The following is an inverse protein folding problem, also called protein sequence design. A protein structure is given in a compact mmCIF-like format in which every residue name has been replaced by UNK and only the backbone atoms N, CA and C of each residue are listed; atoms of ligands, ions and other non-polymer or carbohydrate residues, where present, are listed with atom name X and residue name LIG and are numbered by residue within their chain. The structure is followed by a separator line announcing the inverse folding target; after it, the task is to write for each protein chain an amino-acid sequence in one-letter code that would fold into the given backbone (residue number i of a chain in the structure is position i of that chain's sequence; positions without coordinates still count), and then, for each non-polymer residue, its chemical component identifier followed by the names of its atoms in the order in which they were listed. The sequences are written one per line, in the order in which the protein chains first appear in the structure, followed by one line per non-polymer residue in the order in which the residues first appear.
data_IF_790889588664
#
_entry.id   IF_790889588664
#
_cell.length_a   1.000
_cell.length_b   1.000
_cell.length_c   1.000
_cell.angle_alpha   90.00
_cell.angle_beta   90.00
_cell.angle_gamma   90.00
#
_symmetry.space_group_name_H-M   'P 1'
#
loop_
_entity.id
_entity.type
_entity.pdbx_description
1 polymer ?
#
# COMPACT_ATOMS: atom_id res chain seq x y z
N UNK A 1 -2.83 -16.71 4.65
CA UNK A 1 -2.81 -16.24 6.20
C UNK A 1 -3.00 -14.93 5.66
N UNK A 2 -4.60 -14.43 5.87
CA UNK A 2 -4.77 -12.96 5.47
C UNK A 2 -4.92 -12.55 6.48
N UNK A 3 -4.31 -11.36 7.36
CA UNK A 3 -4.64 -10.32 8.01
C UNK A 3 -6.17 -9.87 7.99
N UNK A 4 -7.10 -10.33 9.14
CA UNK A 4 -8.22 -9.29 8.91
C UNK A 4 -8.22 -7.95 8.31
N UNK A 5 -8.84 -7.47 7.69
CA UNK A 5 -8.87 -6.18 7.12
C UNK A 5 -9.05 -5.17 8.75
N UNK A 6 -8.59 -4.49 8.99
CA UNK A 6 -8.64 -3.26 9.90
C UNK A 6 -9.43 -2.39 9.16
N UNK A 7 -10.96 -2.50 9.13
CA UNK A 7 -11.84 -2.04 8.86
C UNK A 7 -11.42 -0.36 10.03
N UNK A 8 -11.33 0.78 9.46
CA UNK A 8 -11.09 2.17 10.12
C UNK A 8 -12.56 2.71 10.82
N UNK A 9 -12.68 2.24 11.91
CA UNK A 9 -13.61 2.54 12.90
C UNK A 9 -12.98 3.74 13.23
N UNK A 10 -13.25 4.76 13.43
CA UNK A 10 -12.96 6.00 14.12
C UNK A 10 -12.90 5.64 16.11
N UNK A 11 -11.54 5.83 16.36
CA UNK A 11 -11.42 5.37 17.64
C UNK A 11 -12.58 5.55 18.54
N UNK A 12 -13.45 4.82 19.28
CA UNK A 12 -13.91 5.39 19.81
C UNK A 12 -13.66 5.93 21.43
N UNK A 13 -13.69 7.21 21.59
CA UNK A 13 -13.19 8.05 22.90
C UNK A 13 -12.58 9.50 22.35
N UNK A 14 -12.28 9.95 20.93
CA UNK A 14 -12.29 11.13 20.75
C UNK A 14 -13.25 12.17 21.09
N UNK A 15 -14.10 12.25 21.38
CA UNK A 15 -15.29 13.01 21.79
C UNK A 15 -14.74 13.44 23.39
N UNK A 16 -13.63 12.32 23.98
CA UNK A 16 -13.53 12.78 25.64
C UNK A 16 -12.33 13.57 25.68
N UNK A 17 -11.89 14.11 25.04
CA UNK A 17 -10.47 15.07 24.98
C UNK A 17 -10.76 16.34 23.92
N UNK A 18 -10.45 17.42 25.01
CA UNK A 18 -10.23 18.76 24.65
C UNK A 18 -10.15 18.94 23.07
N UNK A 19 -10.44 20.31 22.30
CA UNK A 19 -10.34 20.12 20.86
C UNK A 19 -9.16 20.45 20.25
N UNK A 20 -8.30 21.24 20.92
CA UNK A 20 -6.43 21.05 21.26
C UNK A 20 -6.26 19.67 20.59
N UNK A 21 -6.13 19.05 21.82
CA UNK A 21 -5.86 17.37 21.62
C UNK A 21 -6.42 16.36 20.36
N UNK A 22 -7.77 16.96 20.37
CA UNK A 22 -8.66 16.35 19.49
C UNK A 22 -7.96 16.33 17.93
N UNK A 23 -7.90 17.53 17.47
CA UNK A 23 -6.92 17.57 16.10
C UNK A 23 -5.39 17.40 15.91
N UNK A 24 -4.92 17.16 17.21
CA UNK A 24 -3.36 16.49 17.27
C UNK A 24 -3.69 15.10 16.86
N UNK A 25 -4.33 14.06 17.86
CA UNK A 25 -5.07 12.98 17.53
C UNK A 25 -5.70 12.23 16.26
N UNK A 26 -6.00 13.56 16.00
CA UNK A 26 -6.75 13.48 13.99
C UNK A 26 -5.92 13.24 13.64
N UNK A 27 -4.59 14.39 13.22
CA UNK A 27 -3.62 14.00 12.57
C UNK A 27 -2.52 13.47 12.65
N UNK A 28 -2.52 12.36 13.82
CA UNK A 28 -1.26 11.47 14.00
C UNK A 28 -2.11 9.85 13.81
N UNK A 29 -3.53 9.69 13.93
CA UNK A 29 -4.39 8.68 13.34
C UNK A 29 -4.05 9.13 11.79
N UNK A 30 -4.24 10.08 10.94
CA UNK A 30 -4.46 10.19 9.46
C UNK A 30 -2.86 9.91 9.15
N UNK A 31 -1.77 10.23 9.88
CA UNK A 31 -0.33 9.79 9.13
C UNK A 31 -0.12 8.40 10.05
N UNK A 32 -0.67 7.75 11.53
CA UNK A 32 -0.44 6.08 10.68
C UNK A 32 -1.25 4.98 9.87
N UNK A 33 -3.09 6.37 9.56
CA UNK A 33 -3.18 5.06 8.61
C UNK A 33 -2.48 4.87 7.39
N UNK A 34 -1.92 5.97 7.34
CA UNK A 34 -1.16 5.95 5.86
C UNK A 34 -0.29 5.52 5.83
N UNK A 35 0.75 4.91 7.22
CA UNK A 35 1.37 4.19 6.90
C UNK A 35 1.22 2.98 7.35
N UNK A 36 -0.12 2.59 8.03
CA UNK A 36 -0.82 1.04 8.00
C UNK A 36 -1.06 1.00 6.11
N UNK A 37 -1.33 1.53 5.63
CA UNK A 37 -1.96 1.39 3.95
C UNK A 37 -0.55 1.17 3.09
N UNK A 38 0.60 1.97 3.99
CA UNK A 38 2.00 1.29 2.99
C UNK A 38 2.11 0.09 2.98
N UNK A 39 2.30 -0.19 4.34
CA UNK A 39 2.57 -1.28 4.68
C UNK A 39 1.90 -2.51 3.92
N UNK A 40 0.31 -2.34 4.09
CA UNK A 40 -0.16 -3.50 3.49
C UNK A 40 0.05 -3.58 2.04
N UNK A 41 0.70 -2.36 1.02
CA UNK A 41 0.64 -2.12 -0.49
C UNK A 41 2.07 -3.07 -0.28
N UNK A 42 3.20 -2.81 0.65
CA UNK A 42 4.55 -3.31 0.57
C UNK A 42 4.47 -4.62 0.96
N UNK A 43 3.38 -5.57 1.82
CA UNK A 43 2.78 -6.93 1.22
C UNK A 43 2.72 -7.24 0.31
N UNK A 44 1.42 -6.76 -0.21
CA UNK A 44 0.32 -7.02 -1.50
C UNK A 44 1.85 -6.93 -2.17
N UNK A 45 2.58 -6.47 -2.40
CA UNK A 45 4.08 -6.22 -3.55
C UNK A 45 4.86 -7.34 -3.45
N UNK A 46 5.08 -7.32 -2.17
CA UNK A 46 6.21 -8.22 -1.77
C UNK A 46 5.58 -10.03 -2.58
N UNK A 47 3.77 -10.34 -2.07
CA UNK A 47 3.47 -11.60 -2.16
C UNK A 47 3.39 -11.93 -3.68
N UNK A 48 3.46 -10.70 -4.71
CA UNK A 48 3.12 -10.55 -5.93
C UNK A 48 4.25 -10.96 -6.76
N UNK A 49 4.96 -10.06 -6.91
CA UNK A 49 6.08 -10.22 -7.35
C UNK A 49 7.10 -11.61 -6.66
N UNK A 50 7.21 -11.69 -5.27
CA UNK A 50 7.92 -13.29 -5.10
C UNK A 50 7.66 -14.45 -6.01
N UNK A 51 6.21 -14.48 -6.15
CA UNK A 51 5.43 -15.53 -7.45
C UNK A 51 6.11 -15.52 -8.65
N UNK A 52 6.06 -14.00 -9.04
CA UNK A 52 6.71 -13.87 -10.42
C UNK A 52 7.83 -13.55 -10.68
N UNK A 53 8.71 -13.24 -9.68
CA UNK A 53 9.93 -13.08 -10.03
C UNK A 53 11.19 -14.12 -9.22
N UNK A 54 10.46 -15.02 -8.46
CA UNK A 54 11.44 -15.89 -7.19
C UNK A 54 10.72 -17.19 -7.85
N UNK A 55 11.62 -17.95 -9.18
CA UNK A 55 11.43 -19.20 -9.63
C UNK A 55 11.53 -20.81 -9.07
N UNK A 56 12.53 -20.10 -8.81
CA UNK A 56 13.55 -21.38 -7.80
C UNK A 56 14.13 -21.29 -6.20
N UNK A 57 14.34 -21.96 -5.79
CA UNK A 57 15.31 -21.82 -4.27
C UNK A 57 16.02 -20.82 -4.05
N UNK A 58 15.90 -19.77 -2.94
CA UNK A 58 16.70 -18.28 -2.88
C UNK A 58 18.07 -18.77 -2.25
N UNK A 59 18.88 -18.26 -3.22
CA UNK A 59 19.91 -18.30 -2.74
C UNK A 59 20.46 -17.59 -1.25
N UNK A 60 21.61 -17.37 -0.82
CA UNK A 60 21.75 -16.46 0.27
C UNK A 60 21.82 -14.61 -0.43
N UNK A 61 21.87 -14.34 -1.53
CA UNK A 61 21.53 -13.18 -2.05
C UNK A 61 20.52 -13.66 -3.57
N UNK A 62 19.21 -12.40 -4.36
CA UNK A 62 19.00 -12.78 -5.06
C UNK A 62 20.15 -12.55 -6.40
N UNK A 63 19.88 -13.29 -7.02
CA UNK A 63 20.52 -12.61 -8.43
C UNK A 63 20.09 -11.73 -8.72
N UNK A 64 21.18 -11.36 -9.89
CA UNK A 64 21.07 -9.76 -10.83
C UNK A 64 19.69 -10.29 -11.57
N UNK A 65 18.99 -11.09 -11.92
CA UNK A 65 18.01 -11.27 -12.89
C UNK A 65 17.07 -11.28 -11.86
N UNK A 66 17.14 -11.75 -10.68
CA UNK A 66 16.00 -11.33 -9.68
C UNK A 66 15.66 -10.33 -9.33
N UNK A 67 17.02 -9.40 -9.02
CA UNK A 67 16.68 -7.94 -8.25
C UNK A 67 16.17 -7.24 -9.65
N UNK A 68 16.61 -7.44 -10.33
CA UNK A 68 16.00 -6.73 -11.84
C UNK A 68 14.86 -6.90 -11.97
N UNK A 69 13.77 -8.10 -11.68
CA UNK A 69 12.42 -8.68 -11.94
C UNK A 69 11.95 -7.71 -10.61
N UNK A 70 12.67 -8.02 -9.76
CA UNK A 70 11.62 -7.63 -8.27
C UNK A 70 11.78 -5.85 -8.73
N UNK A 71 12.52 -4.96 -8.93
CA UNK A 71 12.20 -3.46 -9.02
C UNK A 71 11.38 -3.17 -9.98
N UNK A 72 11.30 -3.73 -11.67
CA UNK A 72 10.38 -3.84 -12.31
C UNK A 72 9.12 -4.30 -12.01
N UNK A 73 8.94 -5.06 -11.10
CA UNK A 73 7.68 -6.14 -10.95
C UNK A 73 6.73 -4.67 -10.09
N UNK A 74 7.38 -3.98 -9.43
CA UNK A 74 6.95 -2.95 -8.36
C UNK A 74 6.52 -1.81 -9.38
N UNK A 75 7.75 -1.08 -10.42
CA UNK A 75 7.42 -0.14 -10.73
C UNK A 75 6.47 -0.46 -12.03
N UNK A 76 6.20 -1.57 -12.65
CA UNK A 76 5.74 -1.82 -13.74
C UNK A 76 3.76 -1.76 -13.24
N UNK A 77 3.42 -2.57 -11.69
CA UNK A 77 2.62 -2.39 -11.56
C UNK A 77 2.04 -0.80 -11.14
N UNK A 78 2.95 -0.20 -10.27
CA UNK A 78 2.62 1.25 -10.17
C UNK A 78 2.12 2.16 -10.94
N UNK A 79 2.68 1.99 -12.64
CA UNK A 79 3.16 2.71 -13.91
C UNK A 79 1.52 2.50 -14.29
N UNK A 80 0.37 1.04 -14.35
CA UNK A 80 -0.09 0.48 -15.26
C UNK A 80 -1.40 0.73 -13.74
N UNK A 81 -1.36 0.76 -12.47
CA UNK A 81 -2.49 1.67 -11.45
C UNK A 81 -2.63 2.84 -11.61
N UNK A 82 -1.66 4.07 -12.03
CA UNK A 82 -1.88 5.59 -12.40
C UNK A 82 -2.00 5.50 -13.48
N UNK A 83 -1.89 4.56 -14.77
CA UNK A 83 -2.25 5.04 -16.04
C UNK A 83 -3.66 4.51 -15.89
N UNK A 84 -4.43 3.91 -15.47
CA UNK A 84 -5.82 2.88 -15.38
C UNK A 84 -6.36 4.11 -14.71
N UNK A 85 -6.45 4.37 -13.74
CA UNK A 85 -7.15 5.65 -12.69
C UNK A 85 -7.35 6.54 -13.62
N UNK A 86 -5.88 7.17 -13.89
CA UNK A 86 -5.98 8.63 -14.95
C UNK A 86 -6.76 8.63 -16.37
N UNK A 87 -6.91 7.26 -17.11
CA UNK A 87 -8.09 7.23 -17.68
C UNK A 87 -9.37 6.85 -17.48
N UNK A 88 -9.87 6.60 -16.11
CA UNK A 88 -11.31 6.56 -15.41
C UNK A 88 -11.97 8.03 -15.12
N UNK A 89 -10.66 8.53 -14.81
CA UNK A 89 -10.94 10.48 -14.45
C UNK A 89 -10.69 11.10 -15.75
N UNK A 90 -10.13 10.39 -16.62
CA UNK A 90 -10.66 11.28 -18.13
C UNK A 90 -12.13 10.69 -18.44
N UNK A 91 -12.43 9.19 -18.56
CA UNK A 91 -13.85 9.55 -18.97
C UNK A 91 -14.42 9.44 -18.08
N UNK A 92 -14.69 9.87 -17.10
CA UNK A 92 -15.76 10.49 -16.33
C UNK A 92 -16.00 11.71 -16.00
N UNK A 93 -15.11 12.94 -16.90
CA UNK A 93 -14.92 13.87 -17.21
C UNK A 93 -16.11 14.39 -18.56
N UNK A 94 -15.98 13.46 -19.48
CA UNK A 94 -16.97 13.19 -20.51
C UNK A 94 -18.22 12.51 -20.00
N UNK A 95 -18.50 12.31 -19.11
CA UNK A 95 -19.98 12.03 -19.13
C UNK A 95 -20.88 13.29 -18.17
#
# INVERSE_FOLDING_TARGET
MSAPQQQQQPPAGLDQFDEATRRELQTFLAQEQTKAALQTQVHQFTDRCWDLCIKGQPGARFSRGEEACLTNCVDRFLDSSLFIVKSLEERKGHM
#
